data_IF_849472940050
#
_entry.id   IF_849472940050
#
_cell.length_a   1.000
_cell.length_b   1.000
_cell.length_c   1.000
_cell.angle_alpha   90.00
_cell.angle_beta   90.00
_cell.angle_gamma   90.00
#
_symmetry.space_group_name_H-M   'P 1'
#
loop_
_entity.id
_entity.type
_entity.pdbx_description
1 polymer ?
#
# COMPACT_ATOMS: atom_id res chain seq x y z
N UNK A 1 33.80 19.13 9.88
CA UNK A 1 32.59 20.16 9.94
C UNK A 1 31.95 21.00 8.60
N UNK A 2 31.30 20.15 8.67
CA UNK A 2 30.04 21.26 7.26
C UNK A 2 28.67 21.70 7.76
N UNK A 3 28.62 22.39 8.05
CA UNK A 3 27.04 23.25 8.84
C UNK A 3 25.96 22.83 7.35
N UNK A 4 25.08 21.88 7.93
CA UNK A 4 24.22 21.31 7.13
C UNK A 4 22.98 22.65 8.00
N UNK A 5 22.80 23.80 7.30
CA UNK A 5 22.07 24.87 7.83
C UNK A 5 20.11 24.48 6.83
N UNK A 6 19.51 24.16 8.45
CA UNK A 6 18.79 23.50 8.39
C UNK A 6 17.53 24.72 7.60
N UNK A 7 16.88 24.08 6.41
CA UNK A 7 15.91 24.53 5.86
C UNK A 7 14.24 24.89 6.73
N UNK A 8 13.93 25.70 7.52
CA UNK A 8 12.64 26.06 7.77
C UNK A 8 11.78 26.14 6.67
N UNK A 9 10.65 25.03 6.48
CA UNK A 9 9.54 25.82 5.67
C UNK A 9 8.70 26.66 6.38
N UNK A 10 7.91 27.30 5.60
CA UNK A 10 7.01 28.34 5.80
C UNK A 10 5.62 27.87 6.93
N UNK A 11 5.97 28.49 8.49
CA UNK A 11 4.70 28.65 9.62
C UNK A 11 3.39 29.78 8.79
N UNK A 12 2.27 29.57 9.09
CA UNK A 12 1.32 30.02 8.65
C UNK A 12 0.11 29.75 9.71
N UNK A 13 -0.83 31.28 10.32
CA UNK A 13 -1.80 31.21 11.43
C UNK A 13 -3.08 30.42 10.27
N UNK A 14 -3.76 29.61 10.75
CA UNK A 14 -4.92 29.28 9.98
C UNK A 14 -5.99 28.32 11.08
N UNK A 15 -7.37 29.30 10.77
CA UNK A 15 -8.10 28.94 11.94
C UNK A 15 -8.98 27.88 11.19
N UNK A 16 -9.64 26.98 12.01
CA UNK A 16 -9.56 25.63 11.06
C UNK A 16 -10.76 25.19 10.65
N UNK A 17 -10.78 24.60 9.89
CA UNK A 17 -10.98 22.93 9.76
C UNK A 17 -12.66 23.13 9.39
N UNK A 18 -13.28 24.38 9.09
CA UNK A 18 -14.61 24.69 7.80
C UNK A 18 -14.26 23.98 6.06
N UNK A 19 -15.10 23.57 5.62
CA UNK A 19 -14.75 23.50 4.15
C UNK A 19 -15.32 24.78 3.72
N UNK A 20 -14.62 24.74 2.90
CA UNK A 20 -14.84 26.36 1.74
C UNK A 20 -13.35 27.21 1.75
N UNK A 21 -12.77 26.81 3.75
CA UNK A 21 -11.70 27.64 3.76
C UNK A 21 -10.47 27.67 2.37
N UNK A 22 -9.55 28.82 2.28
CA UNK A 22 -8.74 28.72 1.36
C UNK A 22 -7.58 28.56 2.30
N UNK A 23 -6.43 27.78 2.22
CA UNK A 23 -5.15 27.84 2.33
C UNK A 23 -4.48 28.55 1.67
N UNK A 24 -3.64 29.27 1.81
CA UNK A 24 -2.19 29.75 1.03
C UNK A 24 -1.12 29.56 1.69
N UNK A 25 -0.30 28.84 0.87
CA UNK A 25 1.09 28.78 0.87
C UNK A 25 1.91 28.82 -0.22
N UNK A 26 3.45 28.86 0.39
CA UNK A 26 4.47 29.42 -0.58
C UNK A 26 5.24 28.27 -0.68
N UNK A 27 5.37 27.30 -1.75
CA UNK A 27 6.07 26.66 -2.46
C UNK A 27 7.11 26.78 -3.38
N UNK A 28 8.36 26.16 -3.50
CA UNK A 28 9.61 26.52 -4.21
C UNK A 28 10.70 27.95 -3.13
N UNK A 29 11.68 28.16 -4.20
CA UNK A 29 12.91 28.96 -3.25
C UNK A 29 14.20 28.42 -3.27
N UNK A 30 13.73 26.77 -3.84
CA UNK A 30 15.28 26.12 -4.09
C UNK A 30 16.07 26.25 -5.42
N UNK A 31 17.12 26.16 -5.54
CA UNK A 31 18.02 26.23 -6.38
C UNK A 31 18.16 27.31 -7.71
N UNK A 32 17.52 28.80 -6.98
CA UNK A 32 17.32 29.74 -7.51
C UNK A 32 16.02 30.24 -8.33
N UNK A 33 14.78 28.73 -8.03
CA UNK A 33 13.36 29.17 -8.78
C UNK A 33 12.54 30.47 -8.04
N UNK A 34 11.69 31.02 -8.67
CA UNK A 34 11.09 32.14 -7.60
C UNK A 34 9.75 31.22 -6.90
N UNK A 35 9.42 31.74 -5.37
CA UNK A 35 8.97 31.60 -4.85
C UNK A 35 7.38 31.55 -5.26
N UNK A 36 6.61 30.68 -5.60
CA UNK A 36 5.15 30.75 -5.48
C UNK A 36 4.48 30.69 -4.90
N UNK A 37 2.97 31.08 -4.67
CA UNK A 37 1.99 31.12 -3.61
C UNK A 37 1.12 30.30 -4.37
N UNK A 38 0.89 29.00 -4.03
CA UNK A 38 -0.21 28.46 -4.17
C UNK A 38 -1.59 27.89 -3.10
N UNK A 39 -2.51 27.93 -4.00
CA UNK A 39 -3.92 28.02 -2.78
C UNK A 39 -4.86 26.93 -2.71
N UNK A 40 -4.91 26.36 -1.85
CA UNK A 40 -5.94 24.95 -1.48
C UNK A 40 -7.26 25.48 -0.85
N UNK A 41 -8.70 25.36 -1.85
CA UNK A 41 -9.78 25.42 -1.31
C UNK A 41 -10.00 23.89 -0.53
N UNK A 42 -10.36 23.78 0.67
CA UNK A 42 -10.55 22.56 1.17
C UNK A 42 -11.95 21.90 1.04
N UNK A 43 -12.36 20.89 -0.03
CA UNK A 43 -13.56 20.56 -0.44
C UNK A 43 -14.90 20.38 0.76
N UNK A 44 -13.80 19.18 1.54
CA UNK A 44 -14.62 17.83 1.89
C UNK A 44 -13.35 16.76 2.94
N UNK A 45 -13.89 16.55 3.59
CA UNK A 45 -13.09 15.57 4.69
C UNK A 45 -13.38 14.11 4.03
N UNK A 46 -11.91 13.49 3.88
CA UNK A 46 -11.95 12.26 3.40
C UNK A 46 -12.01 11.31 3.83
N UNK A 47 -11.04 11.66 4.84
CA UNK A 47 -10.51 10.38 6.34
C UNK A 47 -10.30 11.23 7.18
N UNK A 48 -10.22 10.70 8.30
CA UNK A 48 -10.26 11.04 9.61
C UNK A 48 -9.51 9.43 10.32
N UNK A 49 -8.44 9.72 11.19
CA UNK A 49 -7.00 8.87 11.59
C UNK A 49 -6.95 8.92 13.08
N UNK A 50 -6.19 8.32 13.66
CA UNK A 50 -5.18 8.92 14.87
C UNK A 50 -4.74 9.78 14.99
N UNK A 51 -3.93 10.19 13.77
CA UNK A 51 -2.59 10.66 13.23
C UNK A 51 -3.29 12.18 12.57
N UNK A 52 -4.80 12.17 12.51
CA UNK A 52 -5.01 13.69 11.44
C UNK A 52 -6.67 13.44 10.51
N UNK A 53 -6.21 14.32 9.86
CA UNK A 53 -7.47 14.77 9.48
C UNK A 53 -6.91 14.81 7.66
N UNK A 54 -7.77 14.27 6.71
CA UNK A 54 -7.32 14.11 5.46
C UNK A 54 -8.56 15.07 4.58
N UNK A 55 -8.25 16.21 3.96
CA UNK A 55 -8.98 16.87 3.37
C UNK A 55 -9.22 16.61 1.92
N UNK A 56 -9.81 16.29 1.16
CA UNK A 56 -10.15 16.50 -0.44
C UNK A 56 -9.97 18.29 -0.80
N UNK A 57 -9.07 18.64 -1.50
CA UNK A 57 -9.08 19.94 -1.71
C UNK A 57 -8.82 20.51 -3.05
N UNK A 58 -9.26 21.75 -3.81
CA UNK A 58 -8.82 22.04 -4.90
C UNK A 58 -7.54 23.08 -4.67
N UNK A 59 -6.95 23.05 -5.57
CA UNK A 59 -5.49 23.94 -6.01
C UNK A 59 -6.28 24.66 -7.04
N UNK A 60 -6.20 26.05 -6.59
CA UNK A 60 -7.43 27.29 -7.19
C UNK A 60 -5.71 28.00 -8.50
N UNK A 61 -4.88 27.89 -8.58
CA UNK A 61 -4.04 28.16 -9.40
C UNK A 61 -3.72 27.35 -10.95
N UNK A 62 -4.00 25.71 -10.83
CA UNK A 62 -4.06 24.88 -11.65
C UNK A 62 -5.78 23.91 -11.45
N UNK A 63 -6.26 24.28 -10.46
CA UNK A 63 -7.81 23.70 -10.77
C UNK A 63 -7.14 21.68 -10.68
N UNK A 64 -6.53 21.55 -10.16
CA UNK A 64 -5.91 20.01 -9.80
C UNK A 64 -6.65 19.96 -8.20
N UNK A 65 -7.15 18.66 -8.15
CA UNK A 65 -7.82 18.25 -7.15
C UNK A 65 -6.78 17.36 -6.10
N UNK A 66 -6.08 17.89 -5.40
CA UNK A 66 -5.13 17.25 -4.56
C UNK A 66 -6.03 16.43 -3.23
N UNK A 67 -4.89 15.21 -2.08
CA UNK A 67 -4.92 15.20 -0.82
C UNK A 67 -4.39 15.99 -0.12
N UNK A 68 -4.87 16.43 1.19
CA UNK A 68 -4.21 16.97 2.36
C UNK A 68 -3.95 16.46 3.22
N UNK A 69 -3.30 15.89 3.85
CA UNK A 69 -3.09 15.15 4.77
C UNK A 69 -2.84 16.16 6.26
N UNK A 70 -3.68 16.61 7.25
CA UNK A 70 -3.26 17.62 8.26
C UNK A 70 -3.02 16.87 9.51
N UNK A 71 -1.38 16.64 9.61
CA UNK A 71 -1.22 16.02 11.42
C UNK A 71 -0.45 16.83 11.97
N UNK A 72 -0.74 16.92 13.33
CA UNK A 72 -0.32 17.52 14.52
C UNK A 72 1.56 17.16 14.83
N UNK A 73 2.14 18.60 14.91
CA UNK A 73 3.69 18.16 14.84
C UNK A 73 4.30 18.50 15.77
N UNK A 74 4.72 17.86 16.33
CA UNK A 74 5.92 17.86 17.58
C UNK A 74 7.05 18.49 16.69
N UNK A 75 7.59 20.18 17.40
CA UNK A 75 8.79 20.87 16.74
C UNK A 75 9.88 19.84 17.27
N UNK A 76 9.93 18.86 17.93
CA UNK A 76 10.84 18.38 18.42
C UNK A 76 11.59 17.01 17.80
N UNK A 77 10.57 16.61 16.74
CA UNK A 77 11.02 15.53 15.73
C UNK A 77 10.55 15.70 14.81
N UNK A 78 11.75 14.94 13.67
CA UNK A 78 11.16 15.03 12.35
C UNK A 78 9.91 14.41 12.20
N UNK A 79 9.21 14.15 11.64
CA UNK A 79 8.19 13.69 10.70
C UNK A 79 8.45 12.04 9.51
N UNK A 80 8.54 11.12 10.40
CA UNK A 80 8.84 10.08 9.66
C UNK A 80 8.02 9.69 8.53
N UNK A 81 6.74 9.84 8.25
CA UNK A 81 5.96 9.62 7.09
C UNK A 81 6.11 10.59 6.36
N UNK A 82 6.56 11.72 6.41
CA UNK A 82 7.28 13.01 5.61
C UNK A 82 8.44 12.62 5.08
N UNK A 83 8.99 11.72 5.86
CA UNK A 83 10.72 11.89 5.05
C UNK A 83 10.35 9.97 3.99
N UNK A 84 9.74 9.27 4.26
CA UNK A 84 9.73 8.32 3.63
C UNK A 84 8.93 8.66 2.28
N UNK A 85 8.11 9.38 2.33
CA UNK A 85 7.30 9.82 1.78
C UNK A 85 8.07 10.74 0.37
N UNK A 86 9.24 11.47 0.87
CA UNK A 86 9.97 12.12 -0.01
C UNK A 86 11.13 11.23 -0.86
N UNK A 87 11.26 9.90 -0.43
CA UNK A 87 12.24 9.27 -0.80
C UNK A 87 11.26 8.45 -2.00
N UNK A 88 10.12 8.10 -2.17
CA UNK A 88 9.72 7.39 -2.68
C UNK A 88 8.33 7.96 -4.19
N UNK A 89 8.64 7.14 -5.47
CA UNK A 89 8.30 7.54 -6.49
C UNK A 89 8.11 6.64 -7.18
N UNK A 90 6.51 5.96 -7.66
CA UNK A 90 5.88 4.82 -7.87
C UNK A 90 4.74 4.62 -8.65
N UNK A 91 4.23 4.50 -9.68
CA UNK A 91 3.04 4.54 -9.87
C UNK A 91 1.89 3.50 -9.29
N UNK A 92 2.24 3.19 -8.20
CA UNK A 92 1.34 2.04 -7.20
C UNK A 92 1.72 2.35 -5.70
N UNK A 93 2.46 3.85 -5.76
CA UNK A 93 2.60 4.47 -4.27
C UNK A 93 1.87 5.69 -4.50
N UNK A 94 1.07 6.32 -3.73
CA UNK A 94 0.99 7.69 -3.74
C UNK A 94 2.00 8.50 -3.41
N UNK A 95 1.89 10.27 -4.38
CA UNK A 95 2.74 10.76 -4.58
C UNK A 95 3.05 12.29 -3.71
N UNK A 96 3.80 12.43 -2.82
CA UNK A 96 4.14 13.14 -2.19
C UNK A 96 4.17 14.58 -3.15
N UNK A 97 3.58 15.97 -3.27
CA UNK A 97 3.38 16.99 -4.22
C UNK A 97 4.31 17.46 -3.42
N UNK A 98 3.80 18.31 -2.37
CA UNK A 98 4.62 19.20 -1.68
C UNK A 98 4.01 19.19 0.34
N UNK A 99 5.04 19.78 0.57
CA UNK A 99 4.35 19.90 2.38
C UNK A 99 4.24 21.23 2.99
N UNK A 100 3.35 21.78 3.66
CA UNK A 100 3.68 23.13 4.37
C UNK A 100 3.61 22.94 6.03
N UNK A 101 3.49 23.77 6.72
CA UNK A 101 3.19 23.66 8.14
C UNK A 101 2.44 24.88 8.18
N UNK A 102 1.20 24.75 9.04
CA UNK A 102 0.47 25.82 9.62
C UNK A 102 0.65 25.52 11.14
N UNK A 103 -0.53 26.85 11.96
CA UNK A 103 -0.71 26.86 13.23
C UNK A 103 -1.54 26.88 13.57
N UNK A 104 -2.27 26.68 14.55
CA UNK A 104 -3.65 26.95 15.04
C UNK A 104 -3.41 28.46 15.98
N UNK A 105 -4.47 28.99 15.83
CA UNK A 105 -5.02 30.20 17.33
C UNK A 105 -4.09 29.91 18.80
N UNK A 106 -3.92 28.49 18.92
CA UNK A 106 -3.54 27.90 20.31
C UNK A 106 -1.81 28.28 20.25
N UNK A 107 -1.30 28.21 18.74
CA UNK A 107 0.09 28.06 18.68
C UNK A 107 0.25 26.89 18.57
N UNK A 108 -0.66 25.63 18.34
CA UNK A 108 -0.43 24.06 18.09
C UNK A 108 0.52 24.17 16.44
N UNK A 109 1.46 23.19 16.20
CA UNK A 109 1.85 23.15 15.01
C UNK A 109 1.58 22.26 14.26
N UNK A 110 0.93 22.53 13.01
CA UNK A 110 0.76 20.70 12.09
C UNK A 110 1.61 21.00 10.67
N UNK A 111 2.03 20.16 10.38
CA UNK A 111 2.17 19.46 9.21
C UNK A 111 1.35 19.41 8.49
N UNK A 112 1.19 19.60 7.08
CA UNK A 112 0.05 19.83 5.68
C UNK A 112 1.14 18.95 4.82
N UNK A 113 0.91 17.43 4.08
CA UNK A 113 1.02 16.87 3.51
C UNK A 113 0.13 16.82 2.32
N UNK A 114 0.85 17.56 1.28
CA UNK A 114 -0.12 17.26 -0.29
C UNK A 114 -0.04 16.60 -1.07
N UNK A 115 -0.27 16.12 -1.37
CA UNK A 115 -0.89 14.38 -2.35
C UNK A 115 -1.46 14.29 -3.39
N UNK A 116 -0.94 13.73 -4.16
CA UNK A 116 -2.27 12.95 -5.09
C UNK A 116 -3.59 12.59 -4.76
N UNK A 117 -4.65 13.20 -5.13
CA UNK A 117 -5.56 12.57 -5.09
C UNK A 117 -6.61 11.67 -5.60
N UNK A 118 -6.97 10.39 -5.44
CA UNK A 118 -7.14 9.22 -5.66
C UNK A 118 -9.07 9.07 -5.44
N UNK A 119 -9.67 9.08 -6.02
CA UNK A 119 -11.59 9.09 -5.71
C UNK A 119 -11.61 8.30 -5.04
N UNK A 120 -11.58 6.54 -5.34
CA UNK A 120 -12.13 5.49 -4.96
C UNK A 120 -10.95 4.92 -3.95
N UNK A 121 -11.44 4.34 -2.85
CA UNK A 121 -10.71 3.05 -2.05
C UNK A 121 -11.27 1.73 -2.24
N UNK A 122 -9.98 0.85 -2.61
CA UNK A 122 -10.79 -0.51 -1.69
C UNK A 122 -11.47 -1.06 -1.48
N UNK A 123 -11.84 -0.63 -0.17
CA UNK A 123 -12.94 -0.49 0.98
C UNK A 123 -13.70 0.02 0.23
N UNK A 124 -14.45 0.94 -0.32
CA UNK A 124 -15.16 1.85 -1.00
C UNK A 124 -15.80 0.65 -2.19
N UNK A 125 -14.59 0.09 -3.10
CA UNK A 125 -15.02 -0.50 -4.13
C UNK A 125 -15.85 -1.77 -3.82
N UNK A 126 -14.98 -2.66 -2.23
CA UNK A 126 -15.72 -3.83 -2.30
C UNK A 126 -16.78 -3.51 -1.47
N UNK A 127 -17.28 -2.30 -0.45
CA UNK A 127 -18.42 -2.22 -0.26
C UNK A 127 -19.53 -2.03 -1.27
N UNK A 128 -19.49 -1.47 -2.31
CA UNK A 128 -20.23 -1.39 -3.46
C UNK A 128 -20.74 -2.89 -3.95
N UNK A 129 -19.77 -3.47 -4.48
CA UNK A 129 -20.16 -5.10 -4.83
C UNK A 129 -20.68 -5.55 -3.81
N UNK A 130 -20.58 -5.60 -2.34
CA UNK A 130 -21.45 -5.69 -1.42
C UNK A 130 -22.21 -5.75 -1.27
N UNK A 131 -23.00 -4.11 -1.43
CA UNK A 131 -24.20 -3.98 -1.30
C UNK A 131 -25.47 -4.16 -2.32
N UNK A 132 -24.90 -3.93 -3.93
CA UNK A 132 -25.11 -4.95 -4.83
C UNK A 132 -25.71 -6.37 -4.40
N UNK A 133 -24.97 -7.13 -3.45
CA UNK A 133 -25.54 -8.71 -3.55
C UNK A 133 -24.19 -9.12 -4.56
N UNK A 134 -23.56 -8.69 -5.10
CA UNK A 134 -22.70 -9.28 -6.14
C UNK A 134 -21.39 -9.35 -5.76
N UNK A 135 -20.37 -10.29 -6.58
CA UNK A 135 -18.94 -10.34 -6.10
C UNK A 135 -18.12 -9.38 -7.26
N UNK A 136 -16.70 -8.94 -6.73
CA UNK A 136 -16.19 -8.45 -7.48
C UNK A 136 -15.65 -9.23 -8.45
N UNK A 137 -15.79 -9.05 -10.09
CA UNK A 137 -15.25 -9.44 -10.77
C UNK A 137 -13.83 -9.91 -10.96
N UNK A 138 -13.45 -10.99 -10.90
CA UNK A 138 -12.18 -11.55 -11.13
C UNK A 138 -11.11 -10.92 -11.71
N UNK A 139 -11.13 -10.61 -13.22
CA UNK A 139 -10.78 -9.37 -13.68
C UNK A 139 -9.96 -8.19 -12.80
N UNK A 140 -10.82 -7.28 -12.25
CA UNK A 140 -10.62 -6.51 -11.66
C UNK A 140 -9.59 -7.17 -10.17
N UNK A 141 -9.94 -8.26 -9.49
CA UNK A 141 -9.37 -8.52 -8.42
C UNK A 141 -7.74 -8.84 -8.74
N UNK A 142 -7.61 -9.22 -9.94
CA UNK A 142 -6.45 -10.25 -10.71
C UNK A 142 -5.59 -8.52 -10.76
N UNK A 143 -6.16 -7.67 -11.45
CA UNK A 143 -5.63 -6.33 -11.80
C UNK A 143 -5.06 -5.53 -10.23
N UNK A 144 -6.15 -5.15 -9.41
CA UNK A 144 -5.58 -4.46 -8.56
C UNK A 144 -4.56 -5.17 -7.32
N UNK A 145 -5.39 -6.69 -7.38
CA UNK A 145 -4.04 -7.41 -6.63
C UNK A 145 -2.67 -7.37 -7.56
N UNK A 146 -2.35 -7.20 -8.63
CA UNK A 146 -1.45 -7.42 -8.97
C UNK A 146 -0.84 -6.53 -8.49
N UNK A 147 -1.30 -4.59 -9.10
CA UNK A 147 -0.28 -3.58 -8.81
C UNK A 147 -0.23 -3.34 -7.40
N UNK A 148 -1.02 -3.84 -6.42
CA UNK A 148 -0.53 -3.79 -4.92
C UNK A 148 0.69 -4.80 -4.69
N UNK A 149 0.80 -6.15 -5.44
CA UNK A 149 2.19 -6.49 -4.89
C UNK A 149 3.43 -5.73 -6.03
N UNK A 150 2.72 -5.27 -7.34
CA UNK A 150 4.01 -4.11 -7.61
C UNK A 150 4.24 -3.45 -6.73
N UNK A 151 3.04 -2.42 -6.69
CA UNK A 151 3.64 -1.28 -5.07
C UNK A 151 4.86 -1.74 -3.83
N UNK A 152 4.08 -2.97 -3.67
CA UNK A 152 4.81 -3.26 -2.44
C UNK A 152 6.14 -3.99 -2.92
N UNK A 153 6.78 -4.37 -4.32
CA UNK A 153 8.22 -4.70 -4.30
C UNK A 153 8.84 -3.43 -4.63
N UNK A 154 8.13 -2.29 -5.02
CA UNK A 154 8.88 -1.10 -4.94
C UNK A 154 9.18 -0.69 -3.38
N UNK A 155 8.26 -0.85 -2.59
CA UNK A 155 8.73 -0.61 -1.05
C UNK A 155 9.82 -1.16 -0.69
N UNK A 156 9.20 -2.68 -0.36
CA UNK A 156 10.61 -3.27 0.18
C UNK A 156 12.18 -3.68 -0.87
N UNK A 157 11.56 -3.36 -1.55
CA UNK A 157 13.57 -3.66 -2.68
C UNK A 157 13.62 -2.26 -3.15
N UNK A 158 13.46 -1.14 -3.48
CA UNK A 158 14.03 0.29 -3.36
C UNK A 158 13.85 1.03 -2.07
N UNK A 159 12.65 1.00 -2.00
CA UNK A 159 12.58 1.96 -0.87
C UNK A 159 12.78 1.66 0.79
N UNK A 160 13.35 0.36 0.62
CA UNK A 160 13.43 0.02 2.04
C UNK A 160 12.49 0.02 2.88
N UNK A 161 11.32 -0.16 2.55
CA UNK A 161 9.96 0.47 3.70
C UNK A 161 8.92 -0.60 3.90
N UNK A 162 8.87 -0.75 5.18
CA UNK A 162 7.55 -1.97 5.43
C UNK A 162 6.41 -0.78 5.62
N UNK A 163 5.40 -1.34 4.99
CA UNK A 163 3.99 -0.48 5.28
C UNK A 163 3.64 -0.40 6.46
N UNK A 164 3.30 -2.01 7.51
CA UNK A 164 3.24 -2.09 8.52
C UNK A 164 1.60 -2.02 9.04
N UNK A 165 0.69 -1.72 7.65
CA UNK A 165 -0.72 -1.29 7.88
C UNK A 165 -1.64 -1.38 6.53
N UNK A 166 -1.10 -2.02 5.46
CA UNK A 166 -1.84 -2.44 4.37
C UNK A 166 -3.26 -3.38 4.36
N UNK A 167 -4.27 -2.81 3.99
CA UNK A 167 -5.61 -2.97 4.48
C UNK A 167 -6.75 -2.16 3.02
N UNK A 168 -7.65 -2.90 2.48
CA UNK A 168 -8.27 -2.10 1.84
C UNK A 168 -8.47 -0.20 1.73
N UNK A 169 -8.65 0.15 3.27
CA UNK A 169 -9.05 1.53 2.93
C UNK A 169 -8.10 2.55 2.71
N UNK A 170 -6.25 2.09 3.13
CA UNK A 170 -5.27 2.22 2.43
C UNK A 170 -4.66 1.92 1.25
N UNK A 171 -5.48 1.98 0.17
CA UNK A 171 -5.32 1.02 -0.98
C UNK A 171 -6.41 2.04 -1.88
N UNK A 172 -5.99 2.95 -2.28
CA UNK A 172 -6.61 4.12 -3.19
C UNK A 172 -6.81 3.55 -4.90
N UNK A 173 -8.07 4.01 -5.37
CA UNK A 173 -8.37 3.31 -6.72
C UNK A 173 -8.96 4.36 -7.17
N UNK A 174 -8.49 4.34 -9.03
CA UNK A 174 -8.97 5.25 -9.74
C UNK A 174 -10.27 4.61 -10.24
N UNK A 175 -11.54 4.70 -10.50
CA UNK A 175 -12.10 3.93 -10.65
C UNK A 175 -12.86 3.76 -12.32
N UNK A 176 -12.08 4.93 -13.10
CA UNK A 176 -11.92 5.28 -14.29
C UNK A 176 -10.88 4.84 -15.12
N UNK A 177 -9.72 4.40 -14.84
CA UNK A 177 -8.51 4.37 -15.23
C UNK A 177 -8.33 2.61 -14.54
N UNK A 178 -8.54 2.47 -13.28
CA UNK A 178 -8.05 1.39 -12.40
C UNK A 178 -6.68 1.25 -12.06
N UNK A 179 -6.11 2.23 -12.07
CA UNK A 179 -4.95 2.89 -11.46
C UNK A 179 -4.87 1.99 -9.87
N UNK A 180 -4.07 1.63 -9.61
CA UNK A 180 -4.03 1.74 -8.07
C UNK A 180 -3.02 1.96 -7.30
N UNK A 181 -3.16 2.62 -6.10
CA UNK A 181 -1.82 3.29 -5.11
C UNK A 181 -2.06 3.15 -3.66
N UNK A 182 -0.87 2.57 -3.21
CA UNK A 182 -1.00 2.72 -1.80
C UNK A 182 -0.85 3.84 -1.05
N UNK A 183 -1.35 3.83 -0.08
CA UNK A 183 -1.36 5.50 0.73
C UNK A 183 -1.05 4.74 2.38
N UNK A 184 -1.12 6.13 3.07
CA UNK A 184 -0.61 5.92 4.71
C UNK A 184 0.24 5.67 4.78
N UNK A 185 1.40 6.66 5.05
CA UNK A 185 2.99 6.15 5.56
C UNK A 185 2.84 6.20 6.72
N UNK A 186 1.83 6.85 7.95
CA UNK A 186 2.02 7.27 9.18
C UNK A 186 2.88 5.60 10.23
N UNK A 187 2.40 4.92 9.77
CA UNK A 187 2.82 3.24 10.38
C UNK A 187 4.20 2.81 9.80
N UNK A 188 4.35 3.31 8.55
CA UNK A 188 5.82 3.00 8.03
C UNK A 188 6.88 3.37 8.19
N UNK A 189 7.65 2.32 8.32
CA UNK A 189 9.49 2.34 8.67
C UNK A 189 10.38 1.12 8.16
N UNK A 190 11.34 1.80 8.04
CA UNK A 190 12.81 1.03 7.39
C UNK A 190 12.90 0.21 9.02
N UNK A 191 13.00 -1.16 8.33
CA UNK A 191 13.47 -2.37 9.14
C UNK A 191 14.50 -2.55 9.30
N UNK A 192 15.20 -2.31 9.91
CA UNK A 192 16.78 -2.53 9.93
C UNK A 192 16.80 -4.35 11.60
N UNK A 193 17.59 -4.85 10.50
CA UNK A 193 18.24 -6.14 11.19
C UNK A 193 18.71 -6.09 12.24
N UNK A 194 17.92 -6.75 13.23
CA UNK A 194 18.67 -6.59 14.92
C UNK A 194 17.68 -5.50 15.80
N UNK A 195 17.05 -4.44 14.71
CA UNK A 195 16.04 -3.75 15.93
C UNK A 195 15.07 -3.99 16.17
N UNK A 196 14.45 -4.09 17.74
CA UNK A 196 12.83 -4.34 18.11
C UNK A 196 12.07 -3.37 17.62
N UNK A 197 11.18 -3.56 17.09
CA UNK A 197 10.02 -2.76 16.81
C UNK A 197 8.51 -3.19 17.57
N UNK A 198 7.55 -2.42 17.73
CA UNK A 198 6.44 -2.52 18.47
C UNK A 198 5.27 -3.71 17.47
N UNK A 199 5.18 -4.77 18.21
CA UNK A 199 4.26 -5.66 17.59
C UNK A 199 2.92 -4.95 17.90
N UNK A 200 2.08 -4.45 18.58
CA UNK A 200 1.16 -3.67 18.21
C UNK A 200 1.33 -3.03 17.13
N UNK A 201 0.69 -3.43 16.15
CA UNK A 201 1.21 -2.45 14.54
C UNK A 201 -0.09 -3.44 13.98
N UNK A 202 -0.62 -2.51 12.88
CA UNK A 202 -1.04 -3.02 11.68
C UNK A 202 -2.67 -3.18 12.40
N UNK A 203 -3.67 -2.93 11.23
CA UNK A 203 -5.01 -3.35 11.36
C UNK A 203 -5.47 -4.73 12.11
N UNK A 204 -6.40 -5.03 12.42
CA UNK A 204 -6.64 -6.58 13.25
C UNK A 204 -6.67 -7.89 11.99
N UNK A 205 -7.83 -7.20 11.61
CA UNK A 205 -7.64 -8.19 10.59
C UNK A 205 -6.77 -8.91 9.28
N UNK A 206 -5.63 -7.52 9.11
CA UNK A 206 -4.42 -8.00 8.34
C UNK A 206 -3.45 -8.28 8.85
N UNK A 207 -3.61 -8.55 10.23
CA UNK A 207 -2.15 -8.32 10.85
C UNK A 207 -1.42 -9.93 10.90
N UNK A 208 -0.55 -9.72 10.66
CA UNK A 208 0.26 -10.88 10.85
C UNK A 208 0.59 -12.03 12.12
N UNK A 209 0.07 -13.05 11.63
CA UNK A 209 0.47 -14.10 13.51
C UNK A 209 1.51 -13.98 14.16
N UNK A 210 2.50 -13.74 13.26
CA UNK A 210 4.08 -13.32 14.36
C UNK A 210 4.08 -12.12 15.11
N UNK A 211 2.66 -10.71 14.62
CA UNK A 211 2.71 -9.86 15.55
C UNK A 211 2.03 -10.20 16.46
N UNK A 212 0.70 -10.91 16.44
CA UNK A 212 -0.17 -11.65 17.59
C UNK A 212 0.70 -12.21 18.48
N UNK A 213 1.57 -12.98 18.32
CA UNK A 213 2.75 -13.11 19.27
C UNK A 213 3.86 -12.31 20.03
N UNK A 214 3.70 -11.43 19.74
CA UNK A 214 4.50 -10.33 19.82
C UNK A 214 5.98 -10.04 19.56
N UNK A 215 5.95 -10.49 18.00
CA UNK A 215 7.57 -10.61 17.71
C UNK A 215 8.20 -9.12 17.44
N UNK A 216 9.31 -8.95 18.16
CA UNK A 216 9.32 -7.46 17.28
C UNK A 216 10.68 -7.20 16.62
N UNK A 217 11.01 -8.91 16.49
CA UNK A 217 12.21 -8.74 14.77
C UNK A 217 11.50 -9.47 13.56
N UNK A 218 10.35 -8.41 13.34
CA UNK A 218 9.63 -8.90 11.91
C UNK A 218 10.00 -8.41 10.56
N UNK A 219 9.94 -8.99 9.72
CA UNK A 219 10.04 -8.42 8.64
C UNK A 219 9.08 -7.45 7.25
N UNK A 220 9.51 -6.91 6.29
CA UNK A 220 8.85 -6.98 5.11
C UNK A 220 7.85 -7.80 4.68
N UNK A 221 7.96 -8.90 4.98
CA UNK A 221 7.14 -10.32 5.10
C UNK A 221 5.73 -9.96 5.81
N UNK A 222 5.47 -9.37 6.73
CA UNK A 222 3.90 -8.83 7.51
C UNK A 222 3.24 -8.32 6.59
N UNK A 223 3.73 -7.16 5.05
CA UNK A 223 2.85 -6.96 4.20
C UNK A 223 2.26 -7.80 3.52
N UNK A 224 3.23 -8.53 3.10
CA UNK A 224 2.57 -9.91 1.97
C UNK A 224 1.55 -10.42 3.00
N UNK A 225 1.67 -11.13 4.03
CA UNK A 225 0.38 -11.49 4.86
C UNK A 225 -0.60 -10.35 4.63
N UNK A 226 -0.43 -9.28 5.01
CA UNK A 226 -1.88 -8.46 4.94
C UNK A 226 -2.28 -8.01 3.48
N UNK A 227 -1.42 -8.27 2.27
CA UNK A 227 -1.81 -8.14 1.19
C UNK A 227 -2.87 -9.72 0.53
N UNK A 228 -2.10 -10.92 1.05
CA UNK A 228 -3.01 -12.23 1.47
C UNK A 228 -4.37 -11.94 1.64
N UNK A 229 -4.66 -10.98 3.34
CA UNK A 229 -5.73 -10.98 4.17
C UNK A 229 -6.70 -9.84 2.88
N UNK A 230 -6.45 -9.17 1.75
CA UNK A 230 -6.90 -8.33 0.89
C UNK A 230 -7.51 -9.09 -0.04
N UNK A 231 -6.11 -9.90 -0.67
CA UNK A 231 -6.69 -10.98 -1.80
C UNK A 231 -7.94 -11.65 -1.20
N UNK A 232 -7.96 -12.20 -0.15
CA UNK A 232 -8.94 -13.16 0.21
C UNK A 232 -9.97 -12.56 0.27
N UNK A 233 -10.21 -11.38 0.93
CA UNK A 233 -11.72 -10.92 1.60
C UNK A 233 -12.21 -10.15 -0.09
N UNK A 234 -11.27 -9.77 -1.15
CA UNK A 234 -11.81 -9.37 -2.65
C UNK A 234 -12.40 -10.58 -3.29
N UNK A 235 -12.07 -12.05 -2.98
CA UNK A 235 -12.71 -12.96 -3.41
C UNK A 235 -13.77 -13.23 -2.85
N UNK A 236 -13.63 -13.35 -1.32
CA UNK A 236 -14.76 -13.87 -0.79
C UNK A 236 -15.97 -12.88 -0.70
N UNK A 237 -15.36 -11.33 -0.34
CA UNK A 237 -16.53 -9.99 -0.43
C UNK A 237 -16.75 -9.78 1.64
N UNK A 238 -16.05 -10.30 2.00
CA UNK A 238 -15.64 -10.20 3.46
C UNK A 238 -14.01 -10.53 3.84
N UNK A 239 -14.11 -10.01 5.24
CA UNK A 239 -12.26 -10.46 5.70
C UNK A 239 -12.63 -11.88 5.46
N UNK A 240 -11.40 -12.22 5.49
CA UNK A 240 -11.28 -13.72 5.84
C UNK A 240 -11.04 -14.11 7.61
N UNK A 241 -10.38 -13.28 7.60
CA UNK A 241 -9.92 -13.68 9.47
C UNK A 241 -10.72 -12.13 10.15
N UNK A 242 -11.87 -12.54 10.67
CA UNK A 242 -12.93 -10.93 11.41
C UNK A 242 -12.36 -11.14 12.86
N UNK A 243 -11.40 -11.39 13.63
CA UNK A 243 -11.48 -11.62 15.31
C UNK A 243 -11.74 -10.30 15.72
N UNK A 244 -12.35 -10.49 16.78
CA UNK A 244 -12.81 -9.19 17.76
C UNK A 244 -11.52 -8.73 18.48
N UNK A 245 -10.48 -9.47 19.29
CA UNK A 245 -9.79 -9.19 20.18
C UNK A 245 -8.48 -9.42 18.90
N UNK A 246 -6.93 -9.69 19.95
CA UNK A 246 -6.47 -10.36 19.35
C UNK A 246 -6.20 -11.98 19.64
N UNK A 247 -6.72 -12.22 20.60
CA UNK A 247 -7.20 -13.55 20.83
C UNK A 247 -7.61 -14.28 20.01
N UNK A 248 -9.17 -13.55 19.49
CA UNK A 248 -9.87 -14.14 18.71
C UNK A 248 -9.30 -14.17 17.72
N UNK A 249 -8.70 -12.91 16.87
CA UNK A 249 -7.71 -12.88 15.42
C UNK A 249 -7.17 -14.14 15.63
N UNK A 250 -6.33 -14.31 16.12
CA UNK A 250 -5.32 -15.76 16.12
C UNK A 250 -6.36 -17.31 16.09
N UNK A 251 -7.52 -16.88 16.53
CA UNK A 251 -8.30 -18.38 16.78
C UNK A 251 -9.13 -18.37 15.10
N UNK A 252 -9.46 -17.00 14.55
CA UNK A 252 -9.96 -17.54 13.24
C UNK A 252 -8.84 -17.96 11.99
N UNK A 253 -7.47 -17.43 12.11
CA UNK A 253 -6.17 -17.95 11.65
C UNK A 253 -6.44 -19.27 11.81
N UNK A 254 -6.65 -19.70 12.95
CA UNK A 254 -6.24 -21.44 13.41
C UNK A 254 -7.72 -22.29 12.75
N UNK A 255 -8.71 -21.66 12.50
CA UNK A 255 -10.29 -22.34 12.00
C UNK A 255 -9.61 -22.21 10.39
N UNK A 256 -8.45 -21.87 9.70
CA UNK A 256 -8.59 -21.90 8.54
C UNK A 256 -7.15 -22.66 8.32
N UNK A 257 -5.97 -22.19 8.68
CA UNK A 257 -4.87 -23.05 8.79
C UNK A 257 -4.39 -23.99 9.50
N UNK A 258 -5.43 -24.52 10.53
CA UNK A 258 -4.85 -25.58 11.65
C UNK A 258 -4.35 -24.61 12.63
N UNK A 259 -4.25 -26.06 13.42
CA UNK A 259 -3.24 -25.53 14.93
C UNK A 259 -1.61 -25.22 14.19
N UNK A 260 -0.95 -24.01 14.57
CA UNK A 260 0.77 -24.01 13.76
C UNK A 260 1.48 -24.73 14.86
N UNK A 261 2.35 -25.38 13.72
CA UNK A 261 3.15 -26.46 14.66
C UNK A 261 4.36 -25.91 15.75
N UNK A 262 4.75 -26.35 16.06
CA UNK A 262 6.04 -25.71 16.92
C UNK A 262 7.33 -24.96 16.55
N UNK A 263 7.71 -25.72 15.23
CA UNK A 263 8.58 -24.76 14.68
C UNK A 263 7.93 -23.65 13.46
N UNK A 264 6.99 -23.89 13.12
CA UNK A 264 5.88 -22.85 12.74
C UNK A 264 6.04 -21.23 14.26
N UNK A 265 5.53 -21.85 15.26
CA UNK A 265 5.77 -20.85 16.31
C UNK A 265 7.27 -20.44 16.65
N UNK A 266 8.77 -21.36 16.54
CA UNK A 266 8.99 -20.80 17.11
C UNK A 266 9.81 -20.04 15.64
N UNK A 267 9.60 -20.13 14.29
CA UNK A 267 9.58 -19.08 13.59
C UNK A 267 8.93 -18.16 13.51
N UNK A 268 7.81 -17.67 14.37
CA UNK A 268 7.03 -16.66 14.04
C UNK A 268 7.37 -15.59 15.68
N UNK A 269 7.89 -16.54 16.37
CA UNK A 269 8.79 -15.48 17.43
C UNK A 269 9.09 -17.14 18.63
N UNK A 270 10.73 -16.80 18.58
CA UNK A 270 11.30 -17.76 19.33
C UNK A 270 11.31 -17.84 20.84
N UNK A 271 10.94 -16.22 21.02
CA UNK A 271 10.58 -16.04 22.71
C UNK A 271 9.02 -16.92 23.15
N UNK A 272 8.53 -17.10 22.63
CA UNK A 272 6.87 -17.67 23.05
C UNK A 272 7.14 -18.99 23.48
N UNK A 273 7.25 -19.41 24.73
CA UNK A 273 7.15 -20.61 25.39
C UNK A 273 6.04 -20.95 25.98
N UNK A 274 4.65 -20.16 25.78
CA UNK A 274 3.26 -20.94 26.24
C UNK A 274 2.86 -21.53 25.12
N UNK A 275 2.66 -22.66 25.01
CA UNK A 275 1.26 -22.89 24.24
C UNK A 275 0.74 -24.02 24.57
N UNK A 276 -0.37 -24.55 24.99
CA UNK A 276 -1.56 -25.08 24.58
C UNK A 276 -2.67 -24.49 24.15
N UNK A 277 -2.44 -24.87 22.60
CA UNK A 277 -3.56 -24.80 21.54
C UNK A 277 -4.57 -25.94 21.18
N UNK A 278 -5.81 -25.87 21.67
CA UNK A 278 -6.85 -27.06 20.71
C UNK A 278 -5.68 -27.72 19.14
N UNK A 279 -6.16 -28.79 19.56
CA UNK A 279 -5.28 -29.37 18.12
C UNK A 279 -6.48 -29.14 17.00
N UNK A 280 -6.98 -28.08 16.06
CA UNK A 280 -7.45 -27.70 14.77
C UNK A 280 -6.77 -28.15 13.62
N UNK A 281 -7.36 -28.92 12.70
CA UNK A 281 -6.86 -29.51 11.29
C UNK A 281 -7.13 -28.35 10.71
N UNK A 282 -6.08 -28.10 9.51
CA UNK A 282 -5.99 -26.91 8.50
C UNK A 282 -7.70 -27.35 7.84
N UNK A 283 -8.19 -25.94 7.83
CA UNK A 283 -9.47 -26.19 6.80
C UNK A 283 -9.39 -26.22 4.91
N UNK A 284 -9.68 -26.80 4.55
CA UNK A 284 -9.22 -27.32 2.91
C UNK A 284 -9.06 -25.89 2.13
N UNK A 285 -8.26 -25.43 1.60
CA UNK A 285 -8.27 -23.76 0.72
C UNK A 285 -9.36 -24.10 -0.27
N UNK A 286 -9.81 -25.17 -0.87
CA UNK A 286 -10.45 -24.98 -2.05
C UNK A 286 -12.39 -25.04 -1.23
N UNK A 287 -12.70 -25.21 0.24
CA UNK A 287 -13.31 -25.30 1.13
C UNK A 287 -13.71 -24.08 1.56
N UNK A 288 -12.66 -23.19 1.68
CA UNK A 288 -12.82 -21.64 1.93
C UNK A 288 -13.34 -20.63 1.57
N UNK A 289 -12.98 -21.10 -0.27
CA UNK A 289 -13.90 -20.22 -1.14
C UNK A 289 -14.94 -21.08 -1.79
N UNK A 290 -15.27 -19.96 -2.85
CA UNK A 290 -16.71 -20.58 -3.63
C UNK A 290 -16.19 -21.58 -4.29
N UNK A 291 -17.12 -22.91 -4.57
CA UNK A 291 -16.36 -23.63 -5.54
C UNK A 291 -16.22 -23.72 -7.28
N UNK A 292 -16.02 -22.71 -7.50
CA UNK A 292 -15.94 -21.92 -8.88
C UNK A 292 -14.60 -20.92 -9.03
N UNK A 293 -14.30 -20.92 -8.05
CA UNK A 293 -12.66 -19.99 -7.52
C UNK A 293 -11.84 -20.69 -8.28
N UNK A 294 -11.03 -20.02 -9.38
CA UNK A 294 -9.71 -20.51 -9.70
C UNK A 294 -8.72 -21.44 -9.28
N UNK A 295 -8.28 -22.56 -9.39
CA UNK A 295 -7.58 -22.67 -8.53
C UNK A 295 -5.76 -22.17 -8.35
N UNK A 296 -5.76 -21.32 -9.20
CA UNK A 296 -4.67 -20.08 -9.21
C UNK A 296 -4.84 -19.20 -8.59
N UNK A 297 -5.84 -18.84 -7.74
CA UNK A 297 -6.42 -17.70 -6.88
C UNK A 297 -6.46 -18.16 -5.54
N UNK A 298 -6.73 -19.43 -5.41
CA UNK A 298 -6.43 -20.40 -3.92
C UNK A 298 -4.93 -20.76 -3.76
N UNK A 299 -4.51 -21.20 -4.70
CA UNK A 299 -2.75 -21.06 -4.45
C UNK A 299 -1.84 -19.92 -4.23
N UNK A 300 -2.48 -18.85 -4.71
CA UNK A 300 -1.35 -17.95 -4.21
C UNK A 300 -2.15 -17.27 -2.97
N UNK A 301 -3.07 -17.36 -2.54
CA UNK A 301 -3.84 -17.15 -1.30
C UNK A 301 -2.81 -18.11 -0.16
N UNK A 302 -3.04 -19.06 -0.47
CA UNK A 302 -1.92 -20.28 0.32
C UNK A 302 -0.95 -19.80 0.48
N UNK A 303 0.24 -19.56 -0.62
CA UNK A 303 1.31 -19.03 -0.45
C UNK A 303 1.93 -17.55 -0.04
N UNK A 304 0.64 -16.94 -0.10
CA UNK A 304 0.65 -15.37 0.59
C UNK A 304 0.61 -15.25 2.42
N UNK A 305 -0.35 -16.96 2.86
CA UNK A 305 -0.96 -16.74 3.92
C UNK A 305 -0.22 -18.45 4.86
N UNK A 306 0.93 -17.68 4.95
CA UNK A 306 1.25 -18.91 5.80
C UNK A 306 2.03 -18.58 7.11
N UNK A 307 1.98 -19.34 8.23
CA UNK A 307 2.35 -18.91 9.12
C UNK A 307 4.18 -18.58 9.40
N UNK A 308 4.89 -19.36 8.76
CA UNK A 308 6.24 -19.03 8.81
C UNK A 308 6.82 -18.17 7.71
N UNK A 309 7.45 -16.72 8.44
CA UNK A 309 7.51 -15.51 7.67
C UNK A 309 8.67 -15.79 6.36
N UNK A 310 8.90 -16.40 6.18
CA UNK A 310 10.01 -16.74 5.22
C UNK A 310 9.33 -17.80 4.11
N UNK A 311 8.28 -18.54 4.50
CA UNK A 311 7.73 -19.15 3.54
C UNK A 311 6.69 -18.18 2.61
N UNK A 312 6.48 -17.15 2.99
CA UNK A 312 5.67 -16.43 2.52
C UNK A 312 6.44 -16.28 0.81
N UNK A 313 5.96 -16.19 0.03
CA UNK A 313 6.49 -15.07 -1.43
C UNK A 313 7.20 -13.97 -1.20
N UNK A 314 7.71 -13.29 -1.72
CA UNK A 314 8.13 -11.93 -1.70
C UNK A 314 6.82 -11.51 -2.63
N UNK A 315 6.60 -10.11 -2.44
CA UNK A 315 6.13 -9.18 -3.59
C UNK A 315 6.34 -9.77 -4.81
N UNK A 316 7.53 -9.75 -5.86
CA UNK A 316 8.24 -10.21 -6.92
C UNK A 316 7.60 -11.16 -7.69
N UNK A 317 7.81 -11.87 -6.34
CA UNK A 317 7.64 -13.48 -6.58
C UNK A 317 5.91 -13.52 -6.67
N UNK A 318 5.34 -13.02 -6.58
CA UNK A 318 3.32 -12.26 -6.20
C UNK A 318 3.17 -11.94 -7.37
N UNK A 319 3.66 -11.13 -8.02
CA UNK A 319 3.81 -10.85 -9.42
C UNK A 319 3.63 -11.50 -10.32
N UNK A 320 4.38 -12.01 -10.35
CA UNK A 320 4.93 -13.43 -11.24
C UNK A 320 4.42 -14.83 -11.15
N UNK A 321 3.12 -15.11 -10.65
CA UNK A 321 2.65 -16.21 -10.52
C UNK A 321 1.32 -16.20 -11.23
N UNK A 322 0.89 -17.02 -11.83
CA UNK A 322 -0.09 -17.75 -12.57
C UNK A 322 -1.19 -17.20 -12.62
N UNK A 323 -2.03 -16.72 -11.23
CA UNK A 323 -3.10 -16.29 -11.21
C UNK A 323 -3.57 -15.03 -12.31
N UNK A 324 -2.18 -14.31 -12.62
CA UNK A 324 -1.66 -12.98 -13.35
C UNK A 324 -2.04 -13.34 -14.59
N UNK A 325 -1.94 -14.25 -15.15
CA UNK A 325 -1.50 -14.58 -16.67
C UNK A 325 -2.78 -14.30 -17.32
N UNK A 326 -3.85 -13.98 -17.25
CA UNK A 326 -4.84 -12.98 -18.23
C UNK A 326 -4.25 -11.66 -18.25
N UNK A 327 -3.86 -10.83 -17.19
CA UNK A 327 -3.23 -9.78 -17.27
C UNK A 327 -2.10 -9.79 -18.64
N UNK A 328 -1.31 -10.84 -18.74
CA UNK A 328 -0.28 -10.67 -19.65
C UNK A 328 -0.10 -10.97 -21.12
N UNK A 329 -1.84 -11.45 -21.31
CA UNK A 329 -2.01 -11.70 -22.85
C UNK A 329 -2.25 -10.26 -23.35
N UNK A 330 -1.61 -10.17 -24.44
CA UNK A 330 -1.69 -8.79 -25.48
C UNK A 330 -2.83 -8.98 -25.76
N UNK A 331 -3.82 -9.15 -25.90
CA UNK A 331 -5.52 -8.73 -25.52
C UNK A 331 -5.95 -8.81 -24.65
N UNK A 332 -5.29 -8.59 -23.29
CA UNK A 332 -5.98 -8.49 -22.43
C UNK A 332 -6.51 -7.24 -21.99
N UNK A 333 -8.02 -6.87 -21.48
CA UNK A 333 -8.48 -5.79 -21.74
C UNK A 333 -9.53 -5.82 -20.41
N UNK A 334 -9.86 -5.11 -19.75
CA UNK A 334 -11.33 -4.57 -18.86
C UNK A 334 -12.36 -5.03 -19.70
N UNK A 335 -13.27 -5.18 -18.77
CA UNK A 335 -14.84 -5.82 -19.35
C UNK A 335 -15.33 -4.73 -20.29
N UNK A 336 -15.07 -2.95 -20.54
CA UNK A 336 -15.82 -2.61 -21.15
C UNK A 336 -15.22 -2.03 -22.38
N UNK A 337 -13.80 -3.12 -22.55
CA UNK A 337 -13.02 -3.27 -24.11
C UNK A 337 -12.11 -2.20 -23.43
N UNK A 338 -11.83 -1.24 -22.67
CA UNK A 338 -10.68 -0.65 -22.85
C UNK A 338 -9.49 -1.01 -21.93
N UNK A 339 -8.37 -0.34 -22.47
CA UNK A 339 -7.00 -0.80 -21.99
C UNK A 339 -7.00 -0.72 -20.76
N UNK A 340 -6.14 -1.61 -20.20
CA UNK A 340 -5.26 -1.90 -18.97
C UNK A 340 -4.69 -0.90 -18.38
N UNK A 341 -4.18 -0.54 -17.30
CA UNK A 341 -3.29 0.65 -17.17
C UNK A 341 -1.96 -0.14 -17.18
N UNK A 342 -0.73 0.71 -17.20
CA UNK A 342 0.16 0.69 -17.60
C UNK A 342 1.13 -0.53 -16.12
N UNK A 343 1.12 -2.15 -16.44
CA UNK A 343 1.20 -3.01 -15.57
C UNK A 343 2.89 -3.37 -15.68
N UNK A 344 3.24 -3.29 -16.74
CA UNK A 344 4.64 -4.33 -17.06
C UNK A 344 5.55 -3.04 -17.31
N UNK A 345 5.76 -1.78 -16.80
CA UNK A 345 6.59 -0.64 -16.83
C UNK A 345 7.63 -0.80 -15.60
N UNK A 346 8.11 -2.00 -14.76
CA UNK A 346 9.43 -2.32 -14.28
C UNK A 346 10.45 -1.10 -14.10
N UNK A 347 10.82 -0.81 -13.01
CA UNK A 347 12.22 0.09 -12.84
C UNK A 347 13.23 -0.33 -12.30
N UNK A 348 13.74 -0.19 -10.77
CA UNK A 348 14.53 -0.45 -10.81
C UNK A 348 14.33 -1.76 -9.20
N UNK A 349 12.76 -2.11 -9.36
CA UNK A 349 12.51 -3.53 -8.68
C UNK A 349 12.62 -4.80 -9.38
N UNK A 350 13.21 -4.47 -10.40
CA UNK A 350 13.80 -6.05 -11.22
C UNK A 350 15.47 -6.19 -10.91
N UNK A 351 16.28 -5.17 -10.12
CA UNK A 351 17.38 -5.19 -9.79
C UNK A 351 17.48 -6.50 -8.77
N UNK A 352 18.93 -7.19 -9.56
CA UNK A 352 18.59 -8.99 -8.50
C UNK A 352 17.94 -9.99 -8.73
N UNK A 353 16.86 -9.48 -9.67
CA UNK A 353 15.64 -10.25 -10.06
C UNK A 353 16.32 -11.85 -10.92
N UNK A 354 16.01 -12.74 -10.83
CA UNK A 354 16.53 -13.80 -11.70
C UNK A 354 16.13 -13.55 -13.14
N UNK A 355 17.05 -13.76 -14.38
CA UNK A 355 16.36 -13.98 -16.12
C UNK A 355 15.22 -14.56 -16.20
N UNK A 356 14.87 -15.73 -15.23
CA UNK A 356 13.24 -16.11 -15.67
C UNK A 356 12.29 -15.66 -14.98
N UNK A 357 12.71 -15.09 -14.00
CA UNK A 357 11.80 -14.07 -12.96
C UNK A 357 11.31 -12.94 -14.04
N UNK A 358 12.30 -12.16 -14.54
CA UNK A 358 12.21 -11.39 -15.24
C UNK A 358 11.31 -11.44 -16.82
N UNK A 359 11.63 -12.90 -17.23
CA UNK A 359 10.87 -13.27 -18.48
C UNK A 359 9.48 -13.50 -18.45
N UNK A 360 9.26 -14.42 -16.99
CA UNK A 360 7.74 -14.30 -16.19
C UNK A 360 7.41 -12.67 -15.99
N UNK A 361 7.78 -11.76 -15.65
CA UNK A 361 7.06 -10.66 -15.23
C UNK A 361 6.86 -9.43 -16.12
N UNK A 362 7.86 -9.36 -17.54
CA UNK A 362 7.73 -8.43 -18.62
C UNK A 362 7.24 -9.87 -19.95
N UNK A 363 6.16 -9.85 -20.63
CA UNK A 363 6.09 -10.57 -21.34
C UNK A 363 6.35 -9.97 -22.66
N UNK A 364 6.77 -10.69 -23.88
CA UNK A 364 7.46 -10.36 -24.95
C UNK A 364 6.81 -9.73 -25.70
N UNK A 365 5.62 -9.25 -25.92
CA UNK A 365 4.92 -8.56 -26.49
C UNK A 365 5.14 -6.96 -26.01
N UNK A 366 5.20 -6.99 -24.78
CA UNK A 366 5.78 -5.88 -24.03
C UNK A 366 7.25 -5.55 -23.96
N UNK A 367 8.41 -6.59 -24.26
CA UNK A 367 9.59 -6.39 -24.48
C UNK A 367 9.83 -5.48 -25.75
N UNK A 368 9.02 -6.56 -27.01
CA UNK A 368 9.07 -5.65 -28.54
C UNK A 368 8.87 -4.33 -28.57
N UNK A 369 7.83 -3.95 -27.51
CA UNK A 369 7.29 -2.70 -27.51
C UNK A 369 8.33 -1.72 -26.92
N UNK A 370 9.08 -1.93 -26.09
CA UNK A 370 10.04 -1.26 -25.29
C UNK A 370 11.11 -1.06 -26.05
N UNK A 371 11.94 -2.41 -26.98
CA UNK A 371 12.92 -2.44 -27.69
C UNK A 371 12.62 -1.48 -28.89
N UNK A 372 11.10 -1.15 -29.13
CA UNK A 372 10.85 -0.20 -30.56
C UNK A 372 11.32 1.10 -30.49
N UNK A 373 10.79 1.59 -29.42
CA UNK A 373 10.47 2.85 -28.57
C UNK A 373 12.11 3.42 -28.16
N UNK A 374 13.21 2.39 -28.25
CA UNK A 374 14.51 2.70 -28.38
C UNK A 374 14.91 3.24 -29.42
N UNK A 375 14.29 2.69 -30.55
CA UNK A 375 14.44 2.96 -31.74
C UNK A 375 14.28 4.42 -32.65
N UNK A 376 12.85 4.15 -31.96
CA UNK A 376 12.08 5.54 -32.60
C UNK A 376 12.35 7.00 -32.01
N UNK A 377 12.89 6.87 -30.70
CA UNK A 377 13.70 8.22 -30.30
C UNK A 377 15.35 8.53 -30.84
N UNK A 378 15.72 7.91 -31.30
CA UNK A 378 16.67 8.47 -31.58
C UNK A 378 16.73 8.79 -33.49
N UNK A 379 15.57 8.70 -34.11
CA UNK A 379 15.00 9.74 -35.27
C UNK A 379 14.44 10.77 -35.28
N UNK A 380 14.14 11.30 -34.08
CA UNK A 380 14.13 13.10 -33.96
C UNK A 380 14.81 14.33 -33.15
N UNK A 381 16.36 13.59 -33.68
CA UNK A 381 16.61 14.31 -32.88
C UNK A 381 18.24 14.66 -33.95
N UNK A 382 18.29 14.73 -35.04
CA UNK A 382 19.10 15.12 -36.70
C UNK A 382 18.42 15.87 -37.32
#
# INVERSE_FOLDING_TARGET
MADDKEMSAPVMDVNGGVTGHIISTTIGGKNGEPKQTVSYMAERIVGTGSFGVVFQAKCLENGETVAIKKVLQDRRYKNRELQLMRTMDNPNVVSLKHCFYSTTSKNELFLNLVMEYVPETMYRMLKHYSNMNQRMPLIYVKLYTYQVFRGLAYMHTVADVCHRDLKPQNILVDSVTHQVKICDFGSAKVLVKGEANISYICSRFYRAPELIFGATEYTTSIDIWSAGCVLAELLLGQPLFPGENAVDQLVEIIKVLGTPTREEIRCMNPNYTDFRFPQIKAHPWHKVFHKRMPPEAIDLASRLLQYSPSLRCNALEACAHPFFDELREPNARLPHGRQLPPLFNFKQELAGASPDLINRLIPDHIKRQMGLHLFTTRDDMT
#
